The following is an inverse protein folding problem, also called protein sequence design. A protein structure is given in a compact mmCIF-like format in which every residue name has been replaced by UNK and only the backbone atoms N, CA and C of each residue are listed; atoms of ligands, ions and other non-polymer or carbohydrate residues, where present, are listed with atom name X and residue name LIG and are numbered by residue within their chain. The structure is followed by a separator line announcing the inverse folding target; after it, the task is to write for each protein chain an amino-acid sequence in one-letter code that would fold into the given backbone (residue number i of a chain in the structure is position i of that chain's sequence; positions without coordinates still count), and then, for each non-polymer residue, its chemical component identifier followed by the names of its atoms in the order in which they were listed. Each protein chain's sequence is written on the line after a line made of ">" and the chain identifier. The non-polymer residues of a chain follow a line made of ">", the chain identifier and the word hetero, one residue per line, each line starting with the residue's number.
data_IF_903999322938
#
_entry.id   IF_903999322938
#
_cell.length_a   1.000
_cell.length_b   1.000
_cell.length_c   1.000
_cell.angle_alpha   90.00
_cell.angle_beta   90.00
_cell.angle_gamma   90.00
#
_symmetry.space_group_name_H-M   'P 1'
#
loop_
_entity.id
_entity.type
_entity.pdbx_description
1 polymer ?
#
# COMPACT_ATOMS: atom_id res chain seq x y z
N UNK A 1 10.10 1.79 22.09
CA UNK A 1 8.97 1.66 21.53
C UNK A 1 7.43 1.74 21.43
N UNK A 2 7.33 3.02 22.17
CA UNK A 2 5.46 3.22 22.66
C UNK A 2 4.81 2.36 22.00
N UNK A 3 4.65 3.08 20.38
CA UNK A 3 4.08 2.05 19.80
C UNK A 3 3.49 0.45 19.36
N UNK A 4 4.88 0.00 19.74
CA UNK A 4 4.89 -1.54 20.29
C UNK A 4 3.98 -2.11 21.31
N UNK A 5 4.34 -1.33 22.38
CA UNK A 5 3.49 -1.58 23.72
C UNK A 5 1.68 -1.53 23.64
N UNK A 6 1.40 -0.48 22.52
CA UNK A 6 0.25 -0.31 22.19
C UNK A 6 -0.42 -0.82 21.62
N UNK A 7 0.29 -1.43 20.28
CA UNK A 7 -0.32 -2.74 19.44
C UNK A 7 -0.43 -3.94 20.47
N UNK A 8 0.60 -4.22 21.11
CA UNK A 8 0.24 -5.77 21.60
C UNK A 8 -0.68 -5.70 23.02
N UNK A 9 -1.17 -4.44 23.25
CA UNK A 9 -2.41 -4.05 24.24
C UNK A 9 -3.57 -4.45 23.71
N UNK A 10 -3.70 -3.52 22.67
CA UNK A 10 -4.71 -3.63 21.53
C UNK A 10 -5.36 -5.15 20.68
N UNK A 11 -4.14 -5.94 20.94
CA UNK A 11 -4.52 -7.49 20.44
C UNK A 11 -4.69 -8.46 21.64
N UNK A 12 -4.89 -7.26 22.97
CA UNK A 12 -4.95 -8.34 24.01
C UNK A 12 -3.74 -9.61 24.48
N UNK A 13 -2.69 -8.80 23.79
CA UNK A 13 -1.42 -9.85 24.46
C UNK A 13 -1.05 -9.38 25.70
N UNK A 14 -0.02 -10.46 26.20
CA UNK A 14 0.65 -10.15 27.45
C UNK A 14 2.04 -10.13 26.85
N UNK A 15 3.14 -9.70 27.41
CA UNK A 15 4.40 -9.28 26.70
C UNK A 15 4.82 -11.09 27.18
N UNK A 16 4.63 -12.11 27.64
CA UNK A 16 5.04 -13.52 27.76
C UNK A 16 4.63 -13.94 26.37
N UNK A 17 3.00 -14.04 26.13
CA UNK A 17 2.45 -14.40 25.10
C UNK A 17 3.56 -13.92 23.88
N UNK A 18 3.12 -12.24 23.08
CA UNK A 18 4.47 -12.05 22.61
C UNK A 18 5.81 -12.69 22.49
N UNK A 19 6.37 -12.95 23.32
CA UNK A 19 7.82 -13.31 23.92
C UNK A 19 7.44 -14.61 23.14
N UNK A 20 6.68 -15.78 23.67
CA UNK A 20 6.49 -17.03 23.44
C UNK A 20 6.62 -17.00 21.82
N UNK A 21 5.52 -15.98 21.13
CA UNK A 21 5.37 -15.57 19.58
C UNK A 21 6.56 -15.41 18.61
N UNK A 22 7.65 -14.76 19.41
CA UNK A 22 8.70 -14.30 18.51
C UNK A 22 9.44 -15.27 19.13
N UNK A 23 9.58 -16.18 19.59
CA UNK A 23 10.82 -17.31 20.60
C UNK A 23 12.03 -16.22 21.16
N UNK A 24 11.75 -15.31 21.86
CA UNK A 24 12.32 -14.78 22.53
C UNK A 24 11.76 -14.88 24.01
N UNK A 25 12.73 -13.63 25.25
CA UNK A 25 12.06 -13.75 26.34
C UNK A 25 11.10 -12.44 26.92
N UNK A 26 10.29 -12.25 27.64
CA UNK A 26 9.43 -11.32 28.10
C UNK A 26 10.10 -10.56 28.64
N UNK A 27 11.38 -10.21 29.10
CA UNK A 27 12.27 -9.66 29.07
C UNK A 27 13.04 -8.58 28.40
N UNK A 28 13.08 -9.27 27.11
CA UNK A 28 13.46 -8.99 25.56
C UNK A 28 12.20 -7.83 25.32
N UNK A 29 10.90 -8.30 25.25
CA UNK A 29 9.98 -7.33 25.09
C UNK A 29 9.50 -6.22 25.84
N UNK A 30 9.65 -6.18 27.22
CA UNK A 30 9.94 -5.44 28.45
C UNK A 30 11.01 -4.17 27.67
N UNK A 31 12.26 -4.45 27.60
CA UNK A 31 13.22 -3.47 27.29
C UNK A 31 12.75 -3.37 25.47
N UNK A 32 12.29 -3.50 24.68
CA UNK A 32 11.50 -2.79 23.56
C UNK A 32 10.75 -2.10 23.96
N UNK A 33 9.43 -2.49 24.84
CA UNK A 33 8.30 -1.06 24.95
C UNK A 33 8.81 -0.15 25.98
N UNK A 34 10.27 -0.47 26.79
CA UNK A 34 10.90 0.81 27.17
C UNK A 34 11.62 1.45 26.83
N UNK A 35 12.06 1.65 25.17
CA UNK A 35 13.59 1.93 24.18
C UNK A 35 14.48 1.94 25.27
N UNK A 36 15.05 0.60 26.31
CA UNK A 36 16.42 0.46 26.56
C UNK A 36 16.88 -0.73 25.57
N UNK A 37 16.37 -1.00 24.61
CA UNK A 37 16.87 -1.91 23.46
C UNK A 37 15.71 -1.63 22.27
N UNK A 38 16.91 -2.09 20.97
CA UNK A 38 15.97 -2.04 20.19
C UNK A 38 15.68 -3.38 19.46
N UNK A 39 14.44 -3.50 18.63
CA UNK A 39 14.55 -4.86 17.56
C UNK A 39 15.13 -4.61 16.64
N UNK A 40 15.57 -5.83 16.11
CA UNK A 40 16.55 -6.47 14.85
C UNK A 40 15.59 -6.17 14.15
N UNK A 41 15.90 -5.99 12.53
CA UNK A 41 14.77 -6.02 11.25
C UNK A 41 14.08 -7.48 11.14
N UNK A 42 14.78 -8.59 11.28
CA UNK A 42 13.78 -9.86 11.50
C UNK A 42 12.49 -9.50 12.79
N UNK A 43 13.10 -9.37 13.54
CA UNK A 43 12.29 -9.25 14.76
C UNK A 43 11.16 -8.02 14.94
N UNK A 44 11.29 -6.83 13.89
CA UNK A 44 10.44 -6.11 13.50
C UNK A 44 9.48 -6.27 12.39
N UNK A 45 9.95 -6.96 11.39
CA UNK A 45 9.11 -8.07 10.25
C UNK A 45 8.40 -8.91 11.15
N UNK A 46 8.56 -9.88 12.04
CA UNK A 46 7.55 -10.77 13.10
C UNK A 46 6.46 -9.86 13.37
N UNK A 47 6.83 -9.09 14.29
CA UNK A 47 6.23 -7.75 14.91
C UNK A 47 4.67 -7.19 13.92
N UNK A 48 5.57 -7.18 12.78
CA UNK A 48 4.73 -6.51 11.79
C UNK A 48 3.65 -7.16 11.35
N UNK A 49 3.68 -8.49 11.13
CA UNK A 49 3.21 -10.01 10.60
C UNK A 49 2.13 -9.79 11.67
N UNK A 50 2.41 -10.11 13.21
CA UNK A 50 1.95 -10.60 14.54
C UNK A 50 0.19 -9.84 14.37
N UNK A 51 1.06 -8.37 14.48
CA UNK A 51 0.33 -6.98 14.31
C UNK A 51 -0.37 -6.97 13.37
N UNK A 52 -0.60 -7.17 12.16
CA UNK A 52 -1.24 -6.93 10.98
C UNK A 52 -0.74 -5.62 10.46
N UNK A 53 0.55 -5.01 10.50
CA UNK A 53 1.06 -4.20 10.24
C UNK A 53 2.16 -3.63 9.69
N UNK A 54 2.73 -2.60 9.14
CA UNK A 54 4.36 -2.74 8.63
C UNK A 54 5.43 -2.22 10.08
N UNK A 55 6.14 -2.49 8.95
CA UNK A 55 7.43 -2.26 9.89
C UNK A 55 7.98 -0.66 10.41
N UNK A 56 7.30 -0.09 9.48
CA UNK A 56 7.40 1.41 9.38
C UNK A 56 6.26 2.07 10.08
N UNK A 57 5.28 1.84 10.59
CA UNK A 57 4.15 2.29 11.41
C UNK A 57 4.81 1.36 12.71
N UNK A 58 5.25 0.32 12.86
CA UNK A 58 5.79 0.53 14.24
C UNK A 58 7.05 1.27 14.68
N UNK A 59 8.02 1.73 13.83
CA UNK A 59 9.01 2.47 13.94
C UNK A 59 8.55 3.70 14.08
N UNK A 60 7.54 4.15 13.70
CA UNK A 60 6.75 5.31 13.77
C UNK A 60 7.49 6.81 12.87
N UNK A 61 7.95 5.85 11.34
CA UNK A 61 8.54 6.51 10.54
C UNK A 61 7.82 6.43 9.30
N UNK A 62 6.05 6.18 9.42
CA UNK A 62 5.04 6.81 8.92
C UNK A 62 5.43 8.12 8.12
N UNK A 63 5.90 8.85 7.42
CA UNK A 63 6.30 10.04 7.15
C UNK A 63 4.37 10.73 6.07
N UNK A 64 3.69 9.32 5.76
CA UNK A 64 2.62 9.80 5.12
C UNK A 64 1.62 10.13 5.82
N UNK A 65 1.17 9.68 7.17
CA UNK A 65 0.58 9.98 7.82
C UNK A 65 0.54 11.52 8.13
N UNK A 66 1.22 12.54 7.87
CA UNK A 66 1.52 13.73 8.77
C UNK A 66 1.45 14.85 7.12
N UNK A 67 1.66 14.42 5.93
CA UNK A 67 2.03 15.43 4.87
C UNK A 67 0.62 15.76 3.97
N UNK A 68 -0.11 14.53 3.68
CA UNK A 68 -1.20 14.86 2.93
C UNK A 68 -2.56 15.23 3.58
N UNK A 69 -2.23 16.10 3.46
CA UNK A 69 -3.63 16.47 4.59
C UNK A 69 -4.28 17.61 3.30
N UNK A 70 -4.44 17.29 2.19
CA UNK A 70 -5.12 18.63 0.76
C UNK A 70 -5.75 17.48 0.08
N UNK A 71 -6.75 16.91 0.12
CA UNK A 71 -7.89 16.52 -0.69
C UNK A 71 -8.22 15.45 -1.45
N UNK A 72 -8.66 14.27 -0.81
CA UNK A 72 -8.99 13.25 -1.44
C UNK A 72 -8.18 11.87 -1.17
N UNK A 73 -6.72 12.08 -0.73
CA UNK A 73 -5.76 10.78 -0.98
C UNK A 73 -5.06 10.84 0.71
N UNK A 74 -6.36 10.26 1.51
CA UNK A 74 -5.74 9.71 2.75
C UNK A 74 -5.21 8.55 2.36
N UNK A 75 -4.23 8.07 1.67
CA UNK A 75 -3.80 6.55 1.50
C UNK A 75 -3.86 5.85 2.65
N UNK A 76 -3.30 6.94 3.56
CA UNK A 76 -3.30 5.70 5.34
C UNK A 76 -3.60 6.88 6.15
N UNK A 77 -4.94 6.52 6.45
CA UNK A 77 -5.36 6.82 7.78
C UNK A 77 -4.94 6.25 8.52
N UNK A 78 -4.09 7.13 10.17
CA UNK A 78 -3.46 6.53 11.12
C UNK A 78 -4.16 5.04 11.66
N UNK A 79 -2.54 4.04 11.76
CA UNK A 79 -3.07 2.93 11.94
C UNK A 79 -4.34 2.49 12.50
N UNK A 80 -5.52 2.54 12.29
CA UNK A 80 -6.24 2.34 12.93
C UNK A 80 -6.67 0.69 12.53
N UNK A 81 -6.86 0.18 13.88
CA UNK A 81 -6.89 -1.08 14.16
C UNK A 81 -8.41 -1.77 13.05
N UNK A 82 -8.72 -1.37 12.09
CA UNK A 82 -9.95 -1.61 11.08
C UNK A 82 -9.40 -2.79 10.63
N UNK A 83 -10.09 -3.80 11.12
CA UNK A 83 -9.88 -5.35 10.70
C UNK A 83 -10.42 -5.40 9.40
N UNK A 84 -10.60 -6.67 8.64
CA UNK A 84 -11.32 -6.88 7.86
C UNK A 84 -12.83 -7.09 8.03
N UNK A 85 -13.64 -5.61 7.09
CA UNK A 85 -14.89 -5.76 7.58
C UNK A 85 -15.62 -6.62 6.53
N UNK A 86 -15.26 -6.60 4.80
CA UNK A 86 -15.99 -7.57 3.85
C UNK A 86 -15.50 -6.95 2.89
N UNK A 87 -16.16 -7.10 1.77
CA UNK A 87 -15.25 -7.05 0.38
C UNK A 87 -16.42 -5.89 -0.05
N UNK A 88 -15.90 -4.99 -0.93
CA UNK A 88 -16.01 -4.39 -2.44
C UNK A 88 -15.96 -4.94 -2.99
N UNK A 89 -17.29 -4.74 -3.89
CA UNK A 89 -17.49 -5.38 -5.51
C UNK A 89 -17.72 -4.46 -6.43
N UNK A 90 -16.35 -4.79 -7.68
CA UNK A 90 -16.79 -3.65 -9.04
C UNK A 90 -16.95 -4.31 -10.14
N UNK A 91 -18.39 -4.32 -10.64
CA UNK A 91 -18.31 -4.92 -12.19
C UNK A 91 -18.13 -3.82 -13.05
N UNK A 92 -16.82 -4.59 -13.76
CA UNK A 92 -16.30 -3.50 -15.36
C UNK A 92 -17.43 -3.75 -16.38
N UNK A 93 -16.92 -3.08 -16.98
CA UNK A 93 -17.53 -3.00 -18.30
C UNK A 93 -17.11 -4.07 -19.60
N UNK A 94 -17.99 -4.86 -20.15
CA UNK A 94 -17.05 -6.22 -20.66
C UNK A 94 -16.94 -7.21 -19.90
N UNK A 95 -16.88 -7.20 -18.57
CA UNK A 95 -16.91 -8.28 -17.75
C UNK A 95 -18.26 -9.05 -17.05
N UNK A 96 -18.62 -10.21 -17.14
CA UNK A 96 -19.58 -11.19 -16.74
C UNK A 96 -19.58 -10.63 -15.27
N UNK A 97 -18.50 -10.83 -14.22
CA UNK A 97 -18.47 -11.39 -13.13
C UNK A 97 -17.76 -10.60 -11.92
N UNK A 98 -18.24 -9.84 -11.12
CA UNK A 98 -17.79 -9.15 -10.08
C UNK A 98 -16.48 -9.13 -9.62
N UNK A 99 -15.33 -8.34 -9.52
CA UNK A 99 -14.15 -8.73 -9.05
C UNK A 99 -13.81 -8.17 -7.49
N UNK A 100 -13.84 -8.79 -6.46
CA UNK A 100 -13.92 -8.39 -4.98
C UNK A 100 -12.51 -8.43 -4.36
N UNK A 101 -12.52 -7.30 -3.32
CA UNK A 101 -11.19 -6.79 -2.70
C UNK A 101 -11.92 -6.81 -1.35
N UNK A 102 -11.25 -6.97 -0.51
CA UNK A 102 -11.04 -7.21 0.78
C UNK A 102 -10.89 -6.05 1.60
N UNK A 103 -11.95 -5.36 1.82
CA UNK A 103 -11.30 -3.61 2.41
C UNK A 103 -11.79 -3.72 3.95
N UNK A 104 -11.14 -2.97 4.26
CA UNK A 104 -11.39 -2.42 6.01
C UNK A 104 -12.76 -1.54 6.26
N UNK A 105 -13.34 -1.26 7.07
CA UNK A 105 -14.55 -0.13 7.79
C UNK A 105 -14.74 0.92 7.18
N UNK A 106 -13.18 1.52 7.49
CA UNK A 106 -12.97 3.24 6.81
C UNK A 106 -12.33 2.88 5.84
N UNK A 107 -12.08 2.22 4.62
CA UNK A 107 -12.35 1.99 3.16
C UNK A 107 -13.65 1.71 3.18
N UNK A 108 -14.67 1.19 3.59
CA UNK A 108 -15.78 1.24 3.05
C UNK A 108 -16.80 2.62 3.20
N UNK A 109 -16.24 3.04 4.00
CA UNK A 109 -17.02 4.44 4.14
C UNK A 109 -16.68 5.46 3.55
N UNK A 110 -14.99 5.77 3.30
CA UNK A 110 -14.80 6.06 2.16
C UNK A 110 -15.00 5.91 0.76
N UNK A 111 -14.89 5.01 0.48
CA UNK A 111 -15.65 4.41 -1.17
C UNK A 111 -17.01 5.17 -0.82
N UNK A 112 -17.68 4.85 0.07
CA UNK A 112 -19.27 4.58 -0.07
C UNK A 112 -19.74 6.60 -0.20
N UNK A 113 -18.58 7.22 0.88
CA UNK A 113 -18.94 8.61 0.50
C UNK A 113 -18.57 9.55 -0.70
N UNK A 114 -17.18 8.98 -1.16
CA UNK A 114 -17.07 9.44 -2.38
C UNK A 114 -17.62 8.78 -3.96
N UNK A 115 -18.49 7.66 -4.16
CA UNK A 115 -19.65 7.23 -4.58
C UNK A 115 -20.57 8.39 -4.52
N UNK A 116 -20.77 9.11 -3.55
CA UNK A 116 -22.51 10.00 -3.30
C UNK A 116 -21.81 11.27 -3.42
N UNK A 117 -20.56 11.81 -3.79
CA UNK A 117 -20.02 12.74 -4.07
C UNK A 117 -19.93 13.14 -6.12
N UNK A 118 -20.85 13.88 -6.06
CA UNK A 118 -20.83 14.37 -7.90
C UNK A 118 -19.85 14.71 -8.26
N UNK A 119 -18.93 15.22 -7.39
CA UNK A 119 -17.36 16.05 -8.19
C UNK A 119 -16.36 15.15 -8.33
N UNK A 120 -16.36 13.76 -7.74
CA UNK A 120 -15.56 12.92 -7.47
C UNK A 120 -15.63 11.79 -8.71
N UNK A 121 -15.10 12.19 -10.19
CA UNK A 121 -14.87 11.49 -10.94
C UNK A 121 -14.10 9.87 -10.80
N UNK A 122 -13.02 10.08 -9.60
CA UNK A 122 -12.22 8.86 -9.40
C UNK A 122 -12.41 9.12 -8.38
N UNK A 123 -11.86 7.71 -7.53
CA UNK A 123 -12.46 6.78 -6.09
C UNK A 123 -10.60 6.16 -5.90
N UNK A 124 -9.80 6.19 -5.03
CA UNK A 124 -8.76 5.81 -4.73
C UNK A 124 -8.87 5.06 -3.29
N UNK A 125 -8.36 3.50 -2.98
CA UNK A 125 -9.07 2.96 -1.81
C UNK A 125 -8.00 1.92 -1.96
N UNK A 126 -7.10 1.63 -0.79
CA UNK A 126 -6.60 0.25 -0.54
C UNK A 126 -7.07 -0.80 -0.29
N UNK A 127 -6.49 -2.10 -0.60
CA UNK A 127 -7.05 -3.35 -0.19
C UNK A 127 -6.29 -4.08 0.94
N UNK A 128 -6.79 -5.15 1.55
CA UNK A 128 -5.93 -5.84 2.79
C UNK A 128 -5.23 -7.29 1.75
N UNK A 129 -5.34 -7.45 0.14
CA UNK A 129 -4.66 -7.78 -0.15
C UNK A 129 -3.68 -7.28 -1.54
N UNK A 130 -2.83 -6.58 -0.73
CA UNK A 130 -2.29 -5.65 -1.78
C UNK A 130 -2.17 -4.61 -2.62
N UNK A 131 -3.49 -4.58 -2.74
CA UNK A 131 -3.91 -3.68 -3.76
C UNK A 131 -4.44 -2.26 -3.66
N UNK A 132 -4.07 -2.00 -4.24
CA UNK A 132 -4.44 -0.08 -4.81
C UNK A 132 -5.01 -0.04 -5.40
N UNK A 133 -6.86 0.69 -5.52
CA UNK A 133 -7.55 0.62 -6.32
C UNK A 133 -8.16 2.37 -6.82
N UNK A 134 -8.04 2.27 -8.20
CA UNK A 134 -8.32 3.69 -8.71
C UNK A 134 -9.25 3.49 -9.37
N UNK A 135 -10.74 3.71 -8.88
CA UNK A 135 -11.88 3.40 -9.88
C UNK A 135 -12.71 4.53 -10.59
N UNK A 136 -13.01 4.95 -11.74
CA UNK A 136 -13.39 5.92 -12.12
C UNK A 136 -15.03 5.25 -11.87
N UNK A 137 -16.00 6.77 -11.33
CA UNK A 137 -17.30 6.15 -11.11
C UNK A 137 -18.22 6.44 -11.95
N UNK A 138 -17.64 6.87 -12.88
CA UNK A 138 -18.59 6.47 -14.34
C UNK A 138 -18.23 6.00 -15.19
N UNK A 139 -17.43 5.14 -15.30
CA UNK A 139 -16.91 3.89 -15.90
C UNK A 139 -17.53 2.74 -15.54
N UNK A 140 -17.71 2.99 -14.12
CA UNK A 140 -17.70 1.39 -13.74
C UNK A 140 -19.78 1.11 -13.43
N UNK A 141 -20.19 -0.69 -14.01
CA UNK A 141 -21.29 -0.73 -14.24
C UNK A 141 -21.77 -1.14 -12.92
N UNK A 142 -21.18 -1.41 -11.61
CA UNK A 142 -22.02 -1.54 -10.28
C UNK A 142 -20.83 -2.15 -9.27
N UNK A 143 -21.02 -1.19 -8.41
CA UNK A 143 -20.17 -1.47 -6.77
C UNK A 143 -21.35 -1.63 -5.72
N UNK A 144 -20.37 -3.18 -5.37
CA UNK A 144 -21.22 -3.76 -4.10
C UNK A 144 -20.15 -3.37 -2.73
N UNK A 145 -21.04 -3.46 -1.30
CA UNK A 145 -20.80 -3.89 -0.41
C UNK A 145 -21.20 -5.01 0.40
N UNK A 146 -20.11 -5.80 0.22
CA UNK A 146 -20.77 -7.49 0.98
C UNK A 146 -19.86 -7.27 2.64
N UNK A 147 -20.81 -7.45 3.35
CA UNK A 147 -20.44 -7.60 4.98
C UNK A 147 -19.85 -8.82 5.03
N UNK A 148 -18.71 -9.17 6.06
CA UNK A 148 -18.53 -10.47 6.08
C UNK A 148 -19.38 -11.48 6.45
N UNK A 149 -20.38 -10.89 7.44
CA UNK A 149 -21.93 -11.87 7.88
C UNK A 149 -22.69 -12.73 6.75
N UNK A 150 -22.41 -11.75 5.79
CA UNK A 150 -23.55 -12.03 4.50
C UNK A 150 -22.62 -13.10 3.71
N UNK A 151 -23.24 -14.07 2.97
CA UNK A 151 -23.48 -15.13 1.98
C UNK A 151 -22.71 -14.82 0.82
N UNK A 152 -21.67 -15.64 0.16
CA UNK A 152 -21.60 -14.99 -0.96
C UNK A 152 -22.37 -14.92 -1.97
N UNK A 153 -22.51 -14.12 -3.47
CA UNK A 153 -23.18 -14.06 -4.01
C UNK A 153 -23.00 -15.41 -5.28
N UNK A 154 -24.16 -16.29 -5.24
CA UNK A 154 -24.27 -17.11 -5.86
C UNK A 154 -24.23 -16.99 -7.45
N UNK A 155 -23.22 -17.82 -8.02
CA UNK A 155 -22.63 -17.24 -9.21
C UNK A 155 -21.75 -15.95 -9.66
N UNK A 156 -21.55 -14.95 -9.09
CA UNK A 156 -20.92 -13.98 -9.42
C UNK A 156 -19.39 -13.74 -8.43
N UNK A 157 -18.85 -15.01 -7.64
CA UNK A 157 -17.70 -14.96 -6.81
C UNK A 157 -16.73 -15.79 -7.46
N UNK A 158 -15.98 -15.26 -8.49
CA UNK A 158 -14.78 -15.71 -8.91
C UNK A 158 -13.84 -14.53 -8.77
N UNK A 159 -12.93 -15.42 -7.62
CA UNK A 159 -11.72 -15.32 -7.35
C UNK A 159 -10.60 -15.75 -8.29
N UNK A 160 -10.31 -14.96 -9.23
CA UNK A 160 -8.93 -16.09 -10.09
C UNK A 160 -8.10 -15.70 -9.61
N UNK A 161 -7.31 -15.36 -8.46
CA UNK A 161 -5.75 -15.79 -8.22
C UNK A 161 -5.27 -15.08 -7.24
N UNK A 162 -6.18 -13.81 -6.48
CA UNK A 162 -5.57 -13.34 -5.13
C UNK A 162 -6.52 -14.01 -3.89
N UNK A 163 -5.83 -14.15 -2.62
CA UNK A 163 -7.03 -14.08 -1.67
C UNK A 163 -7.73 -13.20 -1.35
N UNK A 164 -9.07 -13.84 -1.02
CA UNK A 164 -10.16 -12.84 -0.68
C UNK A 164 -9.90 -12.50 0.73
N UNK A 165 -8.87 -13.40 1.61
CA UNK A 165 -8.80 -12.49 2.86
C UNK A 165 -7.61 -11.31 3.11
N UNK A 166 -7.31 -10.99 2.10
CA UNK A 166 -5.77 -10.42 2.32
C UNK A 166 -4.53 -10.68 3.49
N UNK A 167 -3.38 -10.42 3.24
CA UNK A 167 -2.31 -10.67 4.38
C UNK A 167 -1.89 -9.60 4.56
N UNK A 168 -1.02 -9.61 5.81
CA UNK A 168 -0.53 -8.13 6.21
C UNK A 168 0.78 -7.83 4.98
N UNK A 169 0.79 -6.50 4.82
CA UNK A 169 1.77 -5.86 4.15
C UNK A 169 2.85 -6.14 4.02
N UNK A 170 3.77 -6.50 5.70
CA UNK A 170 4.98 -7.34 5.53
C UNK A 170 5.18 -8.86 4.85
N UNK A 171 4.17 -9.25 4.83
CA UNK A 171 3.69 -10.64 4.41
C UNK A 171 3.82 -10.35 2.56
N UNK A 172 3.10 -9.70 1.60
CA UNK A 172 4.00 -9.71 0.52
C UNK A 172 5.35 -8.88 0.34
N UNK A 173 5.94 -7.96 1.37
CA UNK A 173 7.30 -7.69 0.64
C UNK A 173 7.83 -9.12 1.47
N UNK A 174 7.97 -10.16 2.25
CA UNK A 174 8.27 -11.47 1.91
C UNK A 174 7.78 -12.20 0.73
N UNK A 175 6.81 -12.14 0.34
CA UNK A 175 6.80 -12.95 -0.53
C UNK A 175 7.44 -12.20 -2.11
N UNK A 176 7.47 -10.96 -2.09
CA UNK A 176 8.54 -10.25 -2.93
C UNK A 176 10.17 -10.94 -2.99
N UNK A 177 10.50 -10.45 -1.75
CA UNK A 177 11.95 -11.06 -1.54
C UNK A 177 12.18 -12.63 -1.66
N UNK A 178 10.61 -13.55 -1.12
CA UNK A 178 11.10 -14.95 -1.48
C UNK A 178 11.18 -15.03 -3.04
N UNK A 179 10.31 -14.37 -3.79
CA UNK A 179 9.97 -14.64 -5.54
C UNK A 179 11.46 -13.99 -6.39
N UNK A 180 12.42 -13.26 -5.60
CA UNK A 180 13.21 -12.91 -6.13
C UNK A 180 15.08 -14.00 -5.74
N UNK A 181 14.46 -14.13 -4.55
CA UNK A 181 15.71 -15.48 -4.00
C UNK A 181 15.06 -15.91 -3.11
N UNK A 182 14.87 -17.26 -3.36
CA UNK A 182 14.28 -18.03 -2.18
C UNK A 182 15.32 -18.89 -1.05
N UNK A 183 16.71 -18.76 -1.84
CA UNK A 183 17.71 -19.14 -0.82
C UNK A 183 18.08 -17.90 0.01
N UNK A 184 18.46 -16.31 -0.29
CA UNK A 184 18.39 -15.27 0.19
C UNK A 184 17.47 -15.10 1.45
N UNK A 185 16.39 -15.57 0.87
CA UNK A 185 15.73 -15.41 1.48
C UNK A 185 15.14 -16.16 2.82
N UNK A 186 15.50 -17.42 2.83
CA UNK A 186 15.53 -18.37 4.03
C UNK A 186 16.96 -18.14 4.91
N UNK A 187 17.94 -17.19 4.16
CA UNK A 187 19.20 -17.21 5.00
C UNK A 187 18.80 -15.51 5.47
N UNK A 188 17.87 -15.10 5.74
CA UNK A 188 17.83 -13.79 6.43
C UNK A 188 16.71 -13.44 7.08
N UNK A 189 15.47 -14.54 6.39
CA UNK A 189 14.03 -13.99 7.56
C UNK A 189 14.24 -15.36 8.72
N UNK A 190 12.88 -14.83 9.40
CA UNK A 190 12.88 -15.54 10.61
C UNK A 190 12.20 -16.86 10.59
N UNK A 191 12.46 -18.08 10.97
CA UNK A 191 11.91 -19.48 10.38
C UNK A 191 10.07 -19.03 10.64
N UNK A 192 9.62 -18.14 11.46
CA UNK A 192 8.31 -17.98 11.43
C UNK A 192 8.00 -17.44 10.43
N UNK A 193 8.48 -16.69 9.85
CA UNK A 193 7.97 -16.11 8.50
C UNK A 193 8.30 -16.49 7.10
N UNK A 194 9.27 -17.60 7.26
CA UNK A 194 9.46 -18.60 6.38
C UNK A 194 8.60 -19.84 6.00
N UNK A 195 8.60 -20.17 7.29
CA UNK A 195 6.85 -20.95 7.27
C UNK A 195 5.56 -20.40 6.69
N UNK A 196 5.40 -18.93 7.05
CA UNK A 196 4.27 -18.54 6.86
C UNK A 196 4.20 -18.03 5.12
N UNK A 197 5.52 -17.75 4.67
CA UNK A 197 5.45 -17.57 3.18
C UNK A 197 5.27 -18.92 2.81
N UNK A 198 6.11 -19.80 3.09
CA UNK A 198 5.92 -21.18 2.11
C UNK A 198 5.08 -22.25 2.56
N UNK A 199 4.16 -21.78 3.22
CA UNK A 199 2.40 -22.41 3.72
C UNK A 199 1.91 -22.04 2.99
N UNK A 200 1.77 -20.57 2.74
CA UNK A 200 0.70 -19.74 1.97
C UNK A 200 0.90 -20.41 0.17
N UNK A 201 2.02 -20.14 -0.19
CA UNK A 201 2.22 -20.51 -1.42
C UNK A 201 2.12 -21.89 -1.96
N UNK A 202 2.34 -22.93 -1.05
CA UNK A 202 1.73 -23.92 -1.21
C UNK A 202 0.26 -24.24 -1.23
N UNK A 203 -0.39 -23.36 -0.26
CA UNK A 203 -1.54 -24.12 0.38
C UNK A 203 -2.36 -23.27 -1.27
N UNK A 204 -2.25 -21.72 -1.44
CA UNK A 204 -2.43 -21.38 -2.86
C UNK A 204 -2.38 -21.84 -4.27
N UNK A 205 -1.51 -22.72 -4.19
CA UNK A 205 -0.69 -23.33 -5.45
C UNK A 205 -0.15 -22.40 -6.43
N UNK A 206 0.86 -21.20 -5.84
CA UNK A 206 0.93 -20.20 -6.38
C UNK A 206 2.54 -20.42 -7.32
N UNK A 207 2.37 -20.18 -8.34
CA UNK A 207 3.88 -20.42 -9.33
C UNK A 207 4.62 -18.93 -9.20
N UNK A 208 5.18 -18.73 -9.84
CA UNK A 208 6.15 -17.68 -9.68
C UNK A 208 5.22 -16.92 -10.53
N UNK A 209 4.96 -17.02 -11.54
CA UNK A 209 3.89 -16.00 -12.17
C UNK A 209 2.37 -15.37 -11.93
N UNK A 210 2.38 -16.16 -10.85
CA UNK A 210 1.38 -16.28 -9.59
C UNK A 210 2.12 -14.75 -8.56
N UNK A 211 2.55 -15.55 -8.41
CA UNK A 211 3.57 -14.60 -6.93
C UNK A 211 3.75 -13.30 -7.73
N UNK A 212 4.50 -12.96 -9.11
CA UNK A 212 4.21 -11.83 -9.47
C UNK A 212 3.31 -10.91 -10.01
N UNK A 213 1.96 -11.52 -10.36
CA UNK A 213 1.03 -10.97 -10.06
C UNK A 213 0.45 -10.33 -9.23
N UNK A 214 0.79 -11.02 -7.91
CA UNK A 214 0.27 -10.30 -6.43
C UNK A 214 0.92 -9.05 -6.28
N UNK A 215 2.58 -9.36 -5.95
CA UNK A 215 3.76 -8.45 -5.66
C UNK A 215 3.98 -7.40 -6.64
N UNK A 216 3.61 -7.31 -8.16
CA UNK A 216 4.29 -6.41 -8.95
C UNK A 216 3.48 -5.75 -10.36
N UNK A 217 2.14 -6.58 -10.60
CA UNK A 217 1.55 -7.02 -12.34
C UNK A 217 0.29 -5.11 -11.42
N UNK A 218 0.40 -4.26 -12.75
CA UNK A 218 -0.41 -3.23 -13.06
C UNK A 218 -1.62 -3.77 -13.61
N UNK A 219 -2.53 -3.74 -13.20
CA UNK A 219 -3.73 -3.71 -13.98
C UNK A 219 -4.52 -2.92 -14.61
N UNK A 220 -4.55 -2.23 -16.03
CA UNK A 220 -5.94 -1.37 -16.20
C UNK A 220 -6.61 -1.44 -16.73
N UNK A 221 -8.41 -1.30 -16.85
CA UNK A 221 -9.14 -1.82 -17.37
C UNK A 221 -9.49 -0.33 -18.03
N UNK A 222 -9.99 -0.55 -19.09
CA UNK A 222 -10.79 0.74 -20.43
C UNK A 222 -12.65 0.30 -20.58
N UNK A 223 -13.05 1.54 -20.54
CA UNK A 223 -14.18 1.78 -20.63
C UNK A 223 -14.75 0.63 -21.94
N UNK A 224 -14.26 0.31 -22.59
CA UNK A 224 -14.20 -0.35 -23.40
C UNK A 224 -14.12 -1.99 -23.68
N UNK A 225 -13.78 -2.35 -22.39
CA UNK A 225 -13.86 -3.49 -21.97
C UNK A 225 -12.36 -4.44 -22.18
N UNK A 226 -11.44 -3.43 -22.72
CA UNK A 226 -10.12 -4.21 -22.87
C UNK A 226 -9.40 -4.17 -21.53
N UNK A 227 -8.20 -4.84 -21.38
CA UNK A 227 -7.39 -4.99 -19.81
C UNK A 227 -6.46 -5.01 -20.42
N UNK A 228 -5.40 -4.01 -19.94
CA UNK A 228 -3.88 -4.30 -20.14
C UNK A 228 -3.22 -4.38 -18.71
N UNK A 229 -2.27 -5.12 -19.09
CA UNK A 229 -1.45 -5.60 -18.10
C UNK A 229 0.48 -4.88 -18.02
N UNK A 230 0.85 -4.35 -17.15
CA UNK A 230 1.77 -3.52 -16.75
C UNK A 230 3.11 -3.88 -16.11
N UNK A 231 3.75 -4.13 -16.38
CA UNK A 231 4.82 -3.84 -15.28
C UNK A 231 5.53 -2.73 -15.03
N UNK A 232 5.14 -1.85 -14.20
CA UNK A 232 5.51 -0.56 -14.33
C UNK A 232 6.71 0.36 -13.18
N UNK A 233 7.33 1.22 -13.31
CA UNK A 233 8.29 1.06 -12.61
C UNK A 233 7.26 2.03 -10.87
N UNK A 234 8.11 2.11 -10.33
CA UNK A 234 7.11 2.55 -8.69
C UNK A 234 7.00 3.89 -8.91
N UNK A 235 8.36 4.68 -9.52
CA UNK A 235 7.68 5.99 -9.67
C UNK A 235 6.63 6.41 -10.29
N UNK A 236 6.46 5.83 -11.49
CA UNK A 236 5.82 6.14 -12.38
C UNK A 236 4.56 5.51 -11.59
N UNK A 237 4.13 4.75 -10.62
CA UNK A 237 3.05 4.47 -10.01
C UNK A 237 2.47 5.66 -9.56
N UNK A 238 2.98 6.19 -8.84
CA UNK A 238 3.04 7.13 -7.37
C UNK A 238 2.43 8.39 -8.82
N UNK A 239 3.37 8.38 -10.03
CA UNK A 239 2.97 9.63 -10.63
C UNK A 239 1.26 9.43 -11.31
N UNK A 240 0.76 8.04 -11.65
CA UNK A 240 -0.09 7.91 -12.19
C UNK A 240 -1.47 8.32 -11.16
N UNK A 241 -1.31 8.11 -9.91
CA UNK A 241 -2.06 8.27 -8.86
C UNK A 241 -2.38 9.50 -8.70
N UNK A 242 -1.10 10.48 -8.81
CA UNK A 242 -1.07 12.01 -8.67
C UNK A 242 -2.22 12.53 -9.85
N UNK A 243 -1.52 11.83 -10.93
CA UNK A 243 -1.78 12.37 -12.60
C UNK A 243 -3.51 12.04 -12.30
N UNK A 244 -3.85 11.09 -11.97
CA UNK A 244 -5.46 10.56 -11.88
C UNK A 244 -6.23 11.29 -10.95
N UNK A 245 -5.59 11.63 -9.60
CA UNK A 245 -6.36 12.77 -8.84
C UNK A 245 -6.29 14.34 -8.67
N UNK A 246 -5.08 14.52 -9.82
CA UNK A 246 -5.47 16.51 -10.03
C UNK A 246 -6.44 17.01 -10.93
N UNK A 247 -6.66 17.85 -10.35
CA UNK A 247 -7.94 18.56 -11.44
C UNK A 247 -7.30 18.97 -12.93
N UNK A 248 -5.79 19.52 -12.66
CA UNK A 248 -5.16 20.31 -13.48
C UNK A 248 -4.54 19.34 -14.63
N UNK A 249 -4.85 18.25 -14.99
CA UNK A 249 -4.13 17.07 -15.35
C UNK A 249 -4.80 16.99 -17.15
N UNK A 250 -3.34 16.78 -17.85
CA UNK A 250 -3.59 16.74 -18.72
C UNK A 250 -4.41 15.00 -19.28
N UNK A 251 -5.48 15.77 -20.45
CA UNK A 251 -6.63 14.64 -21.14
C UNK A 251 -5.65 13.39 -21.20
N UNK A 252 -4.62 13.09 -21.65
CA UNK A 252 -3.71 11.84 -21.47
C UNK A 252 -3.03 11.47 -20.53
N UNK A 253 -3.10 9.98 -19.81
CA UNK A 253 -2.14 9.73 -18.51
C UNK A 253 -1.06 8.36 -19.79
N UNK A 254 -0.37 9.05 -19.26
CA UNK A 254 1.32 8.39 -19.63
C UNK A 254 1.06 7.23 -18.45
N UNK A 255 1.92 6.35 -19.21
CA UNK A 255 2.06 4.77 -18.75
C UNK A 255 3.92 4.38 -19.49
N UNK A 256 4.68 4.20 -18.91
CA UNK A 256 5.91 3.71 -19.54
C UNK A 256 5.69 2.14 -19.16
N UNK A 257 6.22 1.47 -20.01
CA UNK A 257 6.57 -0.20 -19.73
C UNK A 257 7.94 -0.15 -18.92
N UNK A 258 7.68 -0.88 -18.12
CA UNK A 258 9.23 -1.32 -17.59
C UNK A 258 10.19 -1.63 -19.06
N UNK A 259 11.25 -1.07 -18.89
CA UNK A 259 12.18 -1.31 -20.03
C UNK A 259 12.17 -0.67 -21.03
N UNK A 260 11.45 0.59 -21.10
CA UNK A 260 11.69 2.08 -21.33
C UNK A 260 11.18 2.12 -22.89
N UNK A 261 10.97 0.97 -23.88
CA UNK A 261 10.84 1.67 -25.32
C UNK A 261 9.78 2.20 -25.77
N UNK A 262 8.56 2.03 -25.27
CA UNK A 262 7.02 2.56 -25.57
C UNK A 262 6.45 3.35 -24.46
N UNK A 263 6.33 4.33 -24.74
CA UNK A 263 5.36 5.25 -24.19
C UNK A 263 3.96 5.13 -24.50
N UNK A 264 3.10 4.73 -23.47
CA UNK A 264 1.56 4.78 -23.62
C UNK A 264 0.76 5.26 -23.46
N UNK A 265 -0.58 6.82 -23.84
CA UNK A 265 -1.07 7.63 -23.91
C UNK A 265 -2.78 6.73 -23.79
N UNK A 266 -3.34 7.23 -22.54
CA UNK A 266 -4.05 6.60 -22.63
C UNK A 266 -5.22 8.00 -21.96
N UNK A 267 -6.66 7.87 -22.89
CA UNK A 267 -7.73 9.07 -22.50
C UNK A 267 -7.83 8.82 -21.15
N UNK A 268 -7.93 9.73 -20.13
CA UNK A 268 -7.75 9.90 -18.57
C UNK A 268 -9.62 8.92 -18.58
N UNK A 269 -10.97 9.97 -19.05
CA UNK A 269 -12.10 9.02 -19.44
C UNK A 269 -12.62 7.86 -19.68
N UNK A 270 -11.12 7.43 -20.40
CA UNK A 270 -11.41 5.85 -20.83
C UNK A 270 -11.06 5.01 -19.56
N UNK A 271 -9.85 5.49 -18.80
CA UNK A 271 -10.16 4.10 -17.66
C UNK A 271 -11.10 4.07 -16.82
N UNK A 272 -11.65 3.38 -16.77
CA UNK A 272 -12.52 2.60 -16.08
C UNK A 272 -11.93 2.05 -14.51
N UNK A 273 -11.03 1.36 -14.16
CA UNK A 273 -10.42 1.18 -13.27
C UNK A 273 -8.79 0.72 -13.47
N UNK A 274 -7.95 1.54 -12.73
CA UNK A 274 -6.67 1.10 -12.39
C UNK A 274 -6.29 0.10 -10.99
N UNK A 275 -5.93 -1.09 -10.98
CA UNK A 275 -5.09 -2.08 -10.11
C UNK A 275 -3.63 -2.12 -9.98
N UNK A 276 -3.17 -1.52 -8.82
CA UNK A 276 -1.68 -1.89 -8.47
C UNK A 276 -1.41 -2.72 -7.38
N UNK A 277 0.12 -3.08 -7.35
CA UNK A 277 0.66 -3.53 -5.98
C UNK A 277 1.14 -2.28 -5.14
N UNK A 278 0.11 -2.28 -4.01
CA UNK A 278 -0.03 -1.39 -2.53
C UNK A 278 1.13 -0.86 -2.07
N UNK A 279 1.94 -2.12 -1.83
CA UNK A 279 3.31 -2.11 -1.55
C UNK A 279 4.12 -1.31 -1.86
N UNK A 280 4.40 -1.28 -4.00
CA UNK A 280 5.11 -0.74 -4.39
C UNK A 280 4.64 0.77 -4.26
N UNK A 281 3.62 1.50 -3.92
CA UNK A 281 2.84 2.31 -4.43
C UNK A 281 3.31 3.04 -2.98
N UNK A 282 3.17 2.66 -2.01
CA UNK A 282 3.75 2.86 -0.75
C UNK A 282 5.33 3.31 -0.88
N UNK A 283 5.98 2.32 -1.46
CA UNK A 283 7.65 2.81 -1.47
C UNK A 283 7.86 3.80 -2.90
N UNK A 284 6.88 4.25 -3.82
CA UNK A 284 7.18 5.31 -4.25
C UNK A 284 6.80 6.51 -3.88
N UNK A 285 5.40 6.61 -3.22
CA UNK A 285 5.69 7.91 -2.47
C UNK A 285 6.29 8.02 -1.18
N UNK A 286 6.67 7.07 -0.25
CA UNK A 286 7.90 7.36 0.45
C UNK A 286 9.23 8.35 -0.75
N UNK A 287 9.74 7.74 -1.05
CA UNK A 287 10.91 8.10 -1.98
C UNK A 287 10.38 9.52 -2.48
N UNK A 288 9.35 9.92 -3.12
CA UNK A 288 9.31 11.17 -3.77
C UNK A 288 8.82 12.13 -2.23
N UNK A 289 8.22 11.97 -1.63
CA UNK A 289 8.31 12.52 -0.04
C UNK A 289 9.57 12.97 1.11
N UNK A 290 10.57 11.85 0.51
CA UNK A 290 12.25 11.83 1.20
C UNK A 290 12.48 12.99 -0.20
N UNK A 291 12.74 12.83 -1.59
CA UNK A 291 13.41 13.77 -2.29
C UNK A 291 12.64 15.29 -2.11
N UNK A 292 11.46 15.59 -1.73
CA UNK A 292 10.69 16.85 -1.51
C UNK A 292 11.77 17.58 -0.57
N UNK A 293 11.77 16.39 0.93
CA UNK A 293 12.35 17.04 1.86
C UNK A 293 13.52 17.59 2.10
N UNK A 294 14.73 16.88 1.00
CA UNK A 294 15.84 17.19 0.70
C UNK A 294 15.91 18.20 0.17
N UNK A 295 14.98 18.59 -1.12
CA UNK A 295 15.14 19.69 -2.02
C UNK A 295 14.89 20.46 -1.01
N UNK A 296 13.70 20.89 -0.07
CA UNK A 296 13.18 21.65 0.60
C UNK A 296 14.63 22.18 1.76
N UNK A 297 15.44 21.04 2.19
CA UNK A 297 16.45 21.21 3.14
C UNK A 297 18.03 22.25 2.86
N UNK A 298 17.29 22.03 1.15
CA UNK A 298 18.66 22.48 1.01
C UNK A 298 18.25 24.06 0.08
N UNK A 299 17.36 24.28 -0.16
CA UNK A 299 16.71 25.81 -0.36
C UNK A 299 17.21 26.33 0.56
N UNK A 300 16.55 26.06 2.32
CA UNK A 300 16.62 26.56 3.23
C UNK A 300 17.94 27.19 3.56
N UNK A 301 19.25 26.34 3.04
CA UNK A 301 20.28 26.68 3.61
C UNK A 301 21.21 27.39 2.53
N UNK A 302 20.60 27.84 1.19
CA UNK A 302 20.81 28.17 0.44
C UNK A 302 20.39 29.82 0.69
N UNK A 303 19.65 29.91 1.25
CA UNK A 303 18.92 31.14 1.89
C UNK A 303 19.97 32.13 2.72
N UNK A 304 20.14 31.32 3.96
CA UNK A 304 21.04 31.57 5.02
C UNK A 304 22.32 32.01 4.50
N UNK A 305 22.83 31.65 3.45
CA UNK A 305 24.41 32.39 3.17
C UNK A 305 24.64 33.31 2.09
N UNK A 306 23.51 33.97 2.09
CA UNK A 306 23.31 35.52 0.99
C UNK A 306 23.39 36.62 2.04
N UNK A 307 23.65 36.71 3.40
CA UNK A 307 23.52 38.08 4.24
C UNK A 307 24.33 38.25 4.93
N UNK A 308 25.87 37.86 4.11
CA UNK A 308 26.75 38.94 5.72
C UNK A 308 27.58 39.34 4.43
N UNK A 309 27.25 40.47 3.89
CA UNK A 309 28.40 41.47 2.90
C UNK A 309 27.97 42.47 3.90
N UNK A 310 29.67 42.72 4.56
CA UNK A 310 29.46 43.85 5.64
C UNK A 310 29.64 45.33 4.43
N UNK A 311 29.36 45.88 4.90
CA UNK A 311 29.34 47.52 4.22
C UNK A 311 30.27 48.29 4.42
N UNK A 312 31.10 48.15 3.62
CA UNK A 312 32.46 48.83 3.71
C UNK A 312 31.86 50.46 3.86
N UNK A 313 32.22 51.54 5.34
CA UNK A 313 32.32 52.30 5.33
C UNK A 313 33.34 53.18 4.81
N UNK A 314 33.41 53.73 3.69
CA UNK A 314 34.34 55.29 2.86
C UNK A 314 34.26 55.60 4.21
N UNK A 315 34.90 56.72 4.52
CA UNK A 315 35.42 57.80 5.09
C UNK A 315 36.10 58.59 4.24
N UNK A 316 35.61 60.01 3.80
CA UNK A 316 35.93 61.14 3.95
C UNK A 316 35.70 62.27 4.09
#
# INVERSE_FOLDING_TARGET
>A
MKRLKELRQSHGLTQEALAKALQTTQQTIARWETDKAEPNLSALRDLAMIFGTSVDDLVGSNPISKTVTTTTYTLFTKGDQDGYWGNVGILLPGEQHTRWYPITSSERVRIANALNDRDAQFVCFSTLNNRMIVMNTTNVRRVWFLDEACDQPGGDWEVEWDSVEGCPLEFYRALEDYAFSQENFRASASPTLISMVEDRVKEEEWDEEAILRVTSETLIWLSAGDRINYSVDEDDLWGLIVAIGSEDVDRMIRLDEYGGDFESLYPRDKIALVEMPLLRVMDAAKRELRELNEDAAEADSGHSTASTEPSRMESD
#
